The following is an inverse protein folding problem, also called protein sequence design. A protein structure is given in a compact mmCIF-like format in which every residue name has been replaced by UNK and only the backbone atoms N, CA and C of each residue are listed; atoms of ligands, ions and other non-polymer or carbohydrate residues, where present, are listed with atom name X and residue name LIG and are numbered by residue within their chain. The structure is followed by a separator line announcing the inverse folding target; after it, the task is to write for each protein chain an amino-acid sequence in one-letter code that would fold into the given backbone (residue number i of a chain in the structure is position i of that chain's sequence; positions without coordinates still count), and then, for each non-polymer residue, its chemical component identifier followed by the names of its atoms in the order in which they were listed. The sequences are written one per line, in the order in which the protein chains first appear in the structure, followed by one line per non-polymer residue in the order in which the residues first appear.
data_IF_455101811093
#
_entry.id   IF_455101811093
#
_cell.length_a   1.000
_cell.length_b   1.000
_cell.length_c   1.000
_cell.angle_alpha   90.00
_cell.angle_beta   90.00
_cell.angle_gamma   90.00
#
_symmetry.space_group_name_H-M   'P 1'
#
loop_
_entity.id
_entity.type
_entity.pdbx_description
1 polymer ?
#
# COMPACT_ATOMS: atom_id res chain seq x y z
N UNK A 1 -1.77 19.28 21.99
CA UNK A 1 -2.51 17.68 21.32
C UNK A 1 -2.27 17.70 20.69
N UNK A 2 -0.85 16.71 19.95
CA UNK A 2 -0.88 16.45 18.72
C UNK A 2 -1.14 14.82 18.53
N UNK A 3 -1.96 14.99 17.47
CA UNK A 3 -2.82 13.60 17.24
C UNK A 3 -1.91 12.81 16.68
N UNK A 4 -2.14 11.65 17.02
CA UNK A 4 -1.08 10.67 16.42
C UNK A 4 -1.40 10.15 15.04
N UNK A 5 -1.18 10.93 14.11
CA UNK A 5 -1.22 10.34 12.81
C UNK A 5 -0.27 9.27 12.47
N UNK A 6 -0.40 7.91 10.95
CA UNK A 6 -0.19 7.03 10.74
C UNK A 6 1.17 7.57 9.97
N UNK A 7 2.33 7.90 9.98
CA UNK A 7 3.11 7.85 9.07
C UNK A 7 3.62 7.09 8.08
N UNK A 8 3.43 6.89 7.19
CA UNK A 8 4.10 5.92 5.96
C UNK A 8 4.05 6.87 4.80
N UNK A 9 6.10 6.79 4.07
CA UNK A 9 6.76 7.23 2.92
C UNK A 9 6.14 6.49 1.40
N UNK A 10 5.96 5.45 1.26
CA UNK A 10 5.26 5.14 -0.01
C UNK A 10 4.85 6.28 -1.15
N UNK A 11 4.33 7.50 -0.65
CA UNK A 11 4.43 8.43 -1.63
C UNK A 11 5.47 9.41 -1.89
N UNK A 12 6.27 9.94 -0.55
CA UNK A 12 6.84 10.72 -0.54
C UNK A 12 8.39 10.80 -1.34
N UNK A 13 8.32 9.77 -2.92
CA UNK A 13 9.33 9.93 -2.84
C UNK A 13 9.36 11.41 -3.99
N UNK A 14 10.80 12.19 -2.93
CA UNK A 14 10.67 13.81 -3.49
C UNK A 14 10.33 14.48 -5.00
N UNK A 15 9.39 15.61 -4.61
CA UNK A 15 9.15 16.08 -5.23
C UNK A 15 8.02 17.56 -4.56
N UNK A 16 7.75 19.15 -4.62
CA UNK A 16 7.18 19.34 -3.65
C UNK A 16 5.41 19.35 -4.19
N UNK A 17 4.85 19.65 -2.82
CA UNK A 17 3.31 19.99 -2.31
C UNK A 17 3.18 20.99 -3.49
N UNK A 18 1.97 21.24 -3.96
CA UNK A 18 1.05 22.47 -4.30
C UNK A 18 -0.39 22.67 -3.58
N UNK A 19 -0.93 23.65 -2.90
CA UNK A 19 -1.73 23.50 -1.80
C UNK A 19 -3.18 23.69 -2.76
N UNK A 20 -4.13 22.64 -2.76
CA UNK A 20 -5.46 23.58 -2.96
C UNK A 20 -6.46 22.86 -1.66
N UNK A 21 -7.46 24.12 -1.64
CA UNK A 21 -8.89 24.31 -0.84
C UNK A 21 -9.64 23.09 -0.71
N UNK A 22 -10.28 22.41 0.57
CA UNK A 22 -11.25 21.80 -0.10
C UNK A 22 -12.62 22.33 0.30
N UNK A 23 -14.11 22.60 -0.59
CA UNK A 23 -15.47 22.70 -0.03
C UNK A 23 -16.20 21.04 -0.19
N UNK A 24 -16.83 21.34 0.76
CA UNK A 24 -17.75 19.81 1.23
C UNK A 24 -18.80 19.70 0.39
N UNK A 25 -19.14 18.65 0.12
CA UNK A 25 -20.86 18.26 -0.17
C UNK A 25 -20.49 16.85 -0.51
N UNK A 26 -21.81 15.85 -0.96
CA UNK A 26 -21.64 14.98 -0.54
C UNK A 26 -21.15 13.35 -0.47
N UNK A 27 -20.98 12.50 0.77
CA UNK A 27 -20.20 11.17 0.76
C UNK A 27 -21.12 10.14 -0.28
N UNK A 28 -20.10 9.80 -1.87
CA UNK A 28 -20.04 8.29 -2.06
C UNK A 28 -18.66 7.90 -2.24
N UNK A 29 -18.63 6.31 -2.25
CA UNK A 29 -17.12 5.78 -1.95
C UNK A 29 -16.17 5.81 -2.98
N UNK A 30 -14.93 5.86 -2.80
CA UNK A 30 -13.75 6.04 -3.37
C UNK A 30 -12.05 5.60 -2.88
N UNK A 31 -11.24 5.73 -3.91
CA UNK A 31 -10.03 5.99 -3.76
C UNK A 31 -9.21 6.54 -4.44
N UNK A 32 -7.79 6.69 -4.11
CA UNK A 32 -7.00 7.99 -4.64
C UNK A 32 -6.29 7.18 -5.85
N UNK A 33 -5.82 7.35 -7.14
CA UNK A 33 -4.66 6.79 -7.64
C UNK A 33 -3.95 7.49 -8.53
N UNK A 34 -2.83 6.85 -9.41
CA UNK A 34 -2.21 8.07 -10.13
C UNK A 34 -0.80 7.91 -9.53
N UNK A 35 0.56 8.00 -11.01
CA UNK A 35 1.64 8.26 -10.58
C UNK A 35 2.48 8.92 -12.28
N UNK A 36 2.84 10.07 -11.65
CA UNK A 36 3.11 10.93 -12.95
C UNK A 36 2.11 11.17 -14.04
N UNK A 37 2.37 10.16 -14.77
CA UNK A 37 1.09 10.47 -16.03
C UNK A 37 0.71 9.23 -16.43
N UNK A 38 0.27 8.10 -15.61
CA UNK A 38 0.05 6.99 -15.76
C UNK A 38 -0.87 6.75 -14.47
N UNK A 39 -1.91 5.62 -14.30
CA UNK A 39 -2.19 4.71 -13.34
C UNK A 39 -2.23 3.32 -12.88
N UNK A 40 -0.72 3.17 -12.08
CA UNK A 40 -0.13 1.63 -12.45
C UNK A 40 -1.17 0.79 -11.74
N UNK A 41 -1.54 -0.53 -12.16
CA UNK A 41 -2.10 -1.42 -11.76
C UNK A 41 -1.50 -2.48 -12.20
N UNK A 42 -2.17 -3.88 -11.49
CA UNK A 42 -1.44 -5.23 -11.84
C UNK A 42 -2.76 -5.57 -12.69
N UNK A 43 -2.16 -6.37 -13.88
CA UNK A 43 -2.89 -6.96 -15.23
C UNK A 43 -3.81 -8.19 -14.02
N UNK A 44 -5.53 -8.36 -14.13
CA UNK A 44 -5.82 -9.44 -13.66
C UNK A 44 -6.39 -10.05 -14.77
N UNK A 45 -6.02 -11.40 -14.27
CA UNK A 45 -5.77 -11.93 -12.76
C UNK A 45 -4.55 -12.37 -12.58
N UNK A 46 -4.03 -12.20 -11.00
CA UNK A 46 -2.66 -11.44 -10.84
C UNK A 46 -2.39 -12.14 -9.49
N UNK A 47 -1.23 -13.60 -9.06
CA UNK A 47 -1.10 -14.11 -8.27
C UNK A 47 0.45 -13.32 -7.46
N UNK A 48 0.61 -12.33 -6.20
CA UNK A 48 1.92 -12.15 -6.07
C UNK A 48 2.02 -12.83 -5.11
N UNK A 49 3.35 -13.47 -5.48
CA UNK A 49 4.26 -14.21 -3.82
C UNK A 49 5.25 -13.10 -3.14
N UNK A 50 5.08 -13.34 -1.35
CA UNK A 50 6.02 -12.74 -0.92
C UNK A 50 6.76 -14.02 -0.08
N UNK A 51 8.07 -13.47 0.53
CA UNK A 51 9.22 -13.96 1.04
C UNK A 51 9.27 -13.21 2.43
N UNK A 52 9.78 -14.06 3.46
CA UNK A 52 9.99 -13.52 4.34
C UNK A 52 11.57 -13.58 4.98
N UNK A 53 12.10 -12.67 4.39
CA UNK A 53 13.54 -12.02 4.99
C UNK A 53 13.98 -12.16 6.27
N UNK A 54 13.71 -13.30 6.83
CA UNK A 54 13.63 -13.16 8.36
C UNK A 54 14.93 -13.08 8.87
N UNK A 55 15.77 -13.45 8.63
CA UNK A 55 16.97 -12.73 8.98
C UNK A 55 17.90 -11.27 8.97
N UNK A 56 16.52 -10.46 8.55
CA UNK A 56 16.51 -8.80 8.75
C UNK A 56 15.95 -8.65 9.95
N UNK A 57 15.06 -9.66 10.62
CA UNK A 57 14.49 -8.89 12.15
C UNK A 57 15.09 -9.24 13.10
N UNK A 58 15.22 -8.57 14.49
CA UNK A 58 15.94 -8.94 15.78
C UNK A 58 15.70 -10.01 16.06
N UNK A 59 14.56 -10.94 15.82
CA UNK A 59 14.17 -12.41 16.43
C UNK A 59 13.56 -12.93 15.53
N UNK A 60 13.34 -14.26 15.54
CA UNK A 60 12.64 -15.25 15.30
C UNK A 60 11.38 -14.89 15.14
N UNK A 61 10.90 -14.61 16.22
CA UNK A 61 9.35 -14.16 16.92
C UNK A 61 8.54 -13.32 16.27
N UNK A 62 9.31 -11.97 16.00
CA UNK A 62 8.99 -10.73 15.90
C UNK A 62 8.76 -10.80 14.20
N UNK A 63 9.38 -11.93 13.47
CA UNK A 63 9.64 -11.79 11.79
C UNK A 63 8.15 -12.39 11.74
N UNK A 64 8.02 -13.71 12.78
CA UNK A 64 6.41 -14.64 12.78
C UNK A 64 5.23 -13.90 13.22
N UNK A 65 5.47 -12.80 14.19
CA UNK A 65 4.28 -11.39 14.02
C UNK A 65 4.28 -10.96 13.07
N UNK A 66 5.32 -10.60 11.97
CA UNK A 66 5.17 -9.52 10.94
C UNK A 66 4.70 -10.22 9.67
N UNK A 67 4.72 -11.61 9.77
CA UNK A 67 4.73 -12.55 9.02
C UNK A 67 3.06 -13.17 8.61
N UNK A 68 2.65 -12.79 10.14
CA UNK A 68 1.17 -13.73 10.35
C UNK A 68 0.36 -12.27 10.34
N UNK A 69 0.59 -10.63 10.62
CA UNK A 69 0.43 -9.83 9.97
C UNK A 69 -0.16 -9.65 8.96
N UNK A 70 0.73 -9.84 8.10
CA UNK A 70 0.65 -9.60 6.29
C UNK A 70 -0.06 -10.45 5.99
N UNK A 71 -0.10 -11.77 6.42
CA UNK A 71 -1.18 -13.14 6.03
C UNK A 71 -2.21 -12.60 5.79
N UNK A 72 -2.72 -12.15 7.51
CA UNK A 72 -3.72 -11.63 7.78
C UNK A 72 -4.75 -10.43 6.68
N UNK A 73 -3.74 -9.51 6.87
CA UNK A 73 -3.68 -8.91 5.52
C UNK A 73 -4.20 -8.55 4.34
N UNK A 74 -3.89 -9.91 3.78
CA UNK A 74 -3.82 -10.19 2.50
C UNK A 74 -4.74 -11.32 2.32
N UNK A 75 -5.08 -11.99 3.10
CA UNK A 75 -6.38 -13.06 2.70
C UNK A 75 -7.57 -11.23 3.77
N UNK A 76 -7.62 -10.30 4.09
CA UNK A 76 -8.73 -9.25 4.09
C UNK A 76 -9.34 -8.48 3.05
N UNK A 77 -7.33 -8.69 2.16
CA UNK A 77 -7.91 -8.08 0.89
C UNK A 77 -8.68 -8.73 -0.21
N UNK A 78 -8.14 -10.35 -0.08
CA UNK A 78 -8.44 -11.41 -1.47
C UNK A 78 -9.76 -11.52 -0.98
N UNK A 79 -10.59 -11.69 0.01
CA UNK A 79 -12.07 -11.76 0.26
C UNK A 79 -12.80 -10.49 -0.07
N UNK A 80 -11.90 -9.65 -1.01
CA UNK A 80 -12.71 -8.17 -1.73
C UNK A 80 -13.22 -9.23 -3.07
N UNK A 81 -11.82 -9.57 -3.49
CA UNK A 81 -12.12 -10.22 -4.73
C UNK A 81 -12.24 -9.39 -6.13
N UNK A 82 -11.25 -8.47 -5.99
CA UNK A 82 -11.13 -7.68 -7.25
C UNK A 82 -9.90 -8.03 -8.55
N UNK A 83 -9.84 -9.64 -8.28
CA UNK A 83 -8.39 -10.54 -9.21
C UNK A 83 -7.41 -9.99 -8.88
N UNK A 84 -6.79 -9.89 -7.96
CA UNK A 84 -5.27 -9.57 -7.36
C UNK A 84 -5.39 -10.21 -5.93
N UNK A 85 -4.86 -11.62 -5.76
CA UNK A 85 -4.35 -12.14 -4.48
C UNK A 85 -2.43 -12.20 -4.19
N UNK A 86 -2.28 -12.12 -2.83
CA UNK A 86 -1.22 -12.04 -2.03
C UNK A 86 -1.03 -13.30 -1.19
N UNK A 87 0.21 -14.01 -1.31
CA UNK A 87 0.24 -15.13 -0.53
C UNK A 87 1.83 -15.24 -0.38
N UNK A 88 1.96 -16.15 0.81
CA UNK A 88 3.22 -16.08 1.55
C UNK A 88 4.06 -17.48 0.54
N UNK A 89 5.37 -17.43 0.39
CA UNK A 89 6.15 -18.56 -0.08
C UNK A 89 6.96 -19.34 0.42
N UNK A 90 7.34 -20.09 1.00
CA UNK A 90 9.32 -20.95 1.55
C UNK A 90 9.99 -20.20 0.72
N UNK A 91 9.72 -20.59 -0.77
CA UNK A 91 10.53 -20.77 -2.07
C UNK A 91 10.79 -18.70 -2.35
N UNK A 92 11.88 -18.04 -1.87
CA UNK A 92 12.79 -17.18 -2.48
C UNK A 92 12.72 -16.70 -3.55
N UNK A 93 13.34 -17.71 -4.74
CA UNK A 93 13.17 -17.43 -6.17
C UNK A 93 12.06 -17.58 -6.58
N UNK A 94 10.55 -17.98 -5.88
CA UNK A 94 9.19 -17.37 -6.60
C UNK A 94 8.80 -16.47 -6.10
N UNK A 95 9.37 -15.54 -5.14
CA UNK A 95 9.07 -14.31 -4.63
C UNK A 95 9.02 -13.20 -5.61
N UNK A 96 7.97 -12.51 -5.91
CA UNK A 96 7.41 -11.02 -6.42
C UNK A 96 8.43 -9.61 -5.25
N UNK A 97 7.90 -10.02 -3.97
CA UNK A 97 8.66 -8.86 -3.14
C UNK A 97 9.12 -10.06 -1.77
N UNK A 98 9.58 -8.85 -1.08
CA UNK A 98 10.07 -9.82 0.41
C UNK A 98 9.34 -8.63 1.37
N UNK A 99 8.89 -9.72 2.47
CA UNK A 99 8.92 -8.72 3.75
C UNK A 99 10.05 -8.04 4.69
N UNK A 100 10.88 -7.16 5.03
CA UNK A 100 11.43 -6.78 5.31
C UNK A 100 11.60 -5.95 6.77
N UNK A 101 12.56 -6.60 7.46
CA UNK A 101 12.60 -5.58 8.68
C UNK A 101 13.99 -4.81 8.52
N UNK A 102 13.53 -3.21 8.72
CA UNK A 102 14.59 -2.02 9.11
C UNK A 102 14.59 -1.11 10.20
N UNK A 103 15.50 -0.67 10.86
CA UNK A 103 15.61 0.43 11.64
C UNK A 103 14.86 1.53 10.90
N UNK A 104 14.04 2.40 11.75
CA UNK A 104 14.08 3.56 11.60
C UNK A 104 15.23 4.72 11.58
N UNK A 105 15.08 5.72 10.49
CA UNK A 105 16.25 6.31 10.32
C UNK A 105 15.99 7.46 11.73
N UNK A 106 16.96 7.94 11.95
CA UNK A 106 17.00 9.26 13.43
C UNK A 106 16.09 10.43 12.71
N UNK A 107 16.32 10.73 11.48
CA UNK A 107 15.36 11.81 10.76
C UNK A 107 13.89 11.87 10.80
N UNK A 108 13.43 10.30 10.26
CA UNK A 108 12.14 9.98 10.18
C UNK A 108 11.93 8.72 11.43
N UNK A 109 11.81 9.05 12.30
CA UNK A 109 11.30 7.81 13.70
C UNK A 109 10.23 7.25 13.81
N UNK A 110 9.33 7.99 13.11
CA UNK A 110 7.99 7.48 13.40
C UNK A 110 7.12 6.30 12.50
N UNK A 111 8.03 6.16 11.14
CA UNK A 111 7.28 5.39 10.21
C UNK A 111 7.32 3.66 10.99
N UNK A 112 6.28 3.58 9.70
CA UNK A 112 6.07 2.29 10.14
C UNK A 112 6.17 1.00 9.08
N UNK A 113 5.86 1.76 8.10
CA UNK A 113 5.99 0.95 6.61
C UNK A 113 6.03 1.26 5.74
N UNK A 114 6.41 0.74 4.44
CA UNK A 114 6.80 0.90 3.35
C UNK A 114 6.47 -0.19 2.53
N UNK A 115 5.29 0.07 1.46
CA UNK A 115 4.88 -0.51 0.24
C UNK A 115 5.56 -0.06 -0.83
N UNK A 116 4.94 -0.37 -2.16
CA UNK A 116 5.61 0.28 -3.39
C UNK A 116 4.37 0.13 -4.27
N UNK A 117 4.38 0.97 -5.41
CA UNK A 117 3.55 0.71 -6.66
C UNK A 117 3.83 -0.41 -7.59
N UNK A 118 2.33 -0.70 -8.37
CA UNK A 118 2.73 -1.73 -9.51
C UNK A 118 3.56 -1.85 -11.00
N UNK A 119 4.17 -0.74 -10.71
CA UNK A 119 5.44 -0.09 -11.99
C UNK A 119 7.09 0.22 -10.80
N UNK A 120 6.86 -0.34 -9.54
CA UNK A 120 7.74 0.28 -8.76
C UNK A 120 8.46 -1.30 -9.22
N UNK A 121 9.58 -1.63 -10.04
CA UNK A 121 10.28 -2.92 -10.26
C UNK A 121 11.65 -3.14 -9.17
N UNK A 122 11.54 -4.60 -8.47
CA UNK A 122 12.57 -4.65 -7.61
C UNK A 122 12.26 -4.04 -6.18
N UNK A 123 11.11 -4.26 -5.64
CA UNK A 123 10.98 -3.35 -4.13
C UNK A 123 10.24 -4.65 -3.73
N UNK A 124 10.66 -3.93 -1.97
CA UNK A 124 9.77 -5.36 -0.83
C UNK A 124 9.03 -3.77 -0.06
N UNK A 125 8.50 -5.19 0.68
CA UNK A 125 7.74 -4.14 2.32
C UNK A 125 8.62 -3.82 3.04
N UNK A 126 8.92 -3.10 4.26
CA UNK A 126 9.55 -2.78 4.47
C UNK A 126 8.67 -2.44 6.03
N UNK A 127 9.09 -2.72 6.91
CA UNK A 127 8.43 -2.31 8.38
C UNK A 127 9.40 -1.89 9.01
N UNK A 128 9.21 -0.53 10.12
CA UNK A 128 10.81 -0.32 10.91
C UNK A 128 10.30 -0.78 12.42
N UNK A 129 11.25 -0.64 13.03
CA UNK A 129 11.39 -0.99 14.58
C UNK A 129 10.16 -0.36 15.28
N UNK A 130 9.76 0.51 15.07
CA UNK A 130 8.65 1.46 15.74
C UNK A 130 7.22 0.59 15.55
N UNK A 131 6.97 -0.07 14.54
CA UNK A 131 5.98 -0.95 14.10
C UNK A 131 5.88 -2.10 15.43
N UNK A 132 6.90 -2.56 15.58
CA UNK A 132 6.82 -4.05 16.17
C UNK A 132 7.05 -3.85 17.99
N UNK A 133 7.20 -2.20 17.83
CA UNK A 133 7.27 -2.47 19.49
C UNK A 133 6.08 -2.78 20.60
N UNK A 134 5.48 -2.56 21.63
CA UNK A 134 4.39 -3.25 22.05
C UNK A 134 3.40 -1.97 21.69
N UNK A 135 2.97 -0.57 22.03
CA UNK A 135 1.98 -0.09 22.08
C UNK A 135 1.60 -0.24 20.28
N UNK A 136 2.84 -0.26 19.98
CA UNK A 136 1.72 0.05 18.07
C UNK A 136 2.02 -1.65 17.45
N UNK A 137 2.72 -2.62 18.11
CA UNK A 137 2.66 -4.54 17.10
C UNK A 137 0.91 -4.34 17.05
N UNK A 138 -0.08 -4.24 17.90
CA UNK A 138 -1.09 -4.54 17.66
C UNK A 138 -2.19 -4.29 16.28
N UNK A 139 -1.29 -2.93 15.84
CA UNK A 139 -1.57 -2.16 14.46
C UNK A 139 -1.14 -2.13 13.80
N UNK A 140 -0.13 -3.80 13.36
CA UNK A 140 0.73 -4.05 12.51
C UNK A 140 0.21 -4.82 11.61
N UNK A 141 -1.33 -5.38 11.79
CA UNK A 141 -2.16 -5.52 10.85
C UNK A 141 -2.63 -4.69 9.41
N UNK A 142 -3.05 -3.61 10.71
CA UNK A 142 -4.02 -2.12 9.45
C UNK A 142 -2.62 -1.47 8.86
N UNK A 143 -1.27 -1.70 9.82
CA UNK A 143 -0.22 -1.11 8.81
C UNK A 143 -0.02 -1.98 6.94
N UNK A 144 0.02 -2.98 6.94
CA UNK A 144 -0.23 -4.00 6.21
C UNK A 144 -1.28 -3.61 5.32
N UNK A 145 -2.36 -3.68 6.09
CA UNK A 145 -3.58 -3.41 5.01
C UNK A 145 -3.65 -1.72 4.29
N UNK A 146 -2.39 -0.85 5.01
CA UNK A 146 -2.63 0.19 4.20
C UNK A 146 -1.32 -0.05 3.25
N UNK A 147 0.25 -0.74 3.46
CA UNK A 147 1.20 -0.90 2.68
C UNK A 147 0.36 -1.54 1.25
N UNK A 148 -0.53 -2.28 1.53
CA UNK A 148 -1.25 -3.55 0.26
C UNK A 148 -1.89 -2.65 -0.36
N UNK A 149 -2.51 -1.88 0.11
CA UNK A 149 -3.49 -0.41 -0.83
C UNK A 149 -2.36 -0.06 -1.79
N UNK A 150 -1.33 0.17 -1.33
CA UNK A 150 -0.35 1.11 -2.49
C UNK A 150 -0.11 -0.29 -3.44
N UNK A 151 1.01 -1.81 -3.00
CA UNK A 151 1.06 -2.32 -3.59
C UNK A 151 -0.49 -2.57 -4.41
N UNK A 152 -1.48 -2.12 -4.50
CA UNK A 152 -2.64 -2.55 -5.63
C UNK A 152 -2.99 -1.39 -6.53
N UNK A 153 -2.07 -0.18 -5.78
CA UNK A 153 -1.98 1.09 -6.63
C UNK A 153 -2.77 2.29 -6.42
N UNK A 154 -3.25 2.10 -5.17
CA UNK A 154 -4.29 2.67 -4.54
C UNK A 154 -2.84 4.12 -3.78
N UNK A 155 -3.57 5.50 -3.25
CA UNK A 155 -3.06 6.60 -2.79
C UNK A 155 -3.62 6.71 -1.85
N UNK A 156 -2.64 7.54 -0.75
CA UNK A 156 -3.01 8.25 -0.02
C UNK A 156 -4.62 9.30 -0.37
N UNK A 157 -5.65 9.29 0.44
CA UNK A 157 -6.64 10.39 0.15
C UNK A 157 -6.10 11.54 0.06
N UNK A 158 -5.28 12.01 0.65
CA UNK A 158 -4.77 13.77 0.99
C UNK A 158 -4.06 13.44 -0.49
N UNK A 159 -3.35 12.55 -0.72
CA UNK A 159 -2.38 12.93 -2.23
C UNK A 159 -3.08 13.81 -3.33
N UNK A 160 -4.22 14.11 -3.38
CA UNK A 160 -4.50 15.29 -4.29
C UNK A 160 -3.93 16.64 -3.88
N UNK A 161 -3.55 16.76 -2.49
CA UNK A 161 -2.95 17.90 -2.36
C UNK A 161 -1.64 17.86 -2.31
N UNK A 162 -0.86 16.90 -2.76
CA UNK A 162 0.54 16.63 -2.35
C UNK A 162 1.03 16.75 -4.10
N UNK A 163 0.43 16.19 -5.31
CA UNK A 163 0.50 15.92 -6.43
C UNK A 163 -0.41 15.75 -7.81
N UNK A 164 -0.21 16.70 -8.64
CA UNK A 164 -1.19 16.79 -9.71
C UNK A 164 -1.27 15.33 -10.30
N UNK A 165 -0.49 14.41 -10.15
CA UNK A 165 -0.43 13.23 -10.88
C UNK A 165 -1.61 12.04 -9.63
N UNK A 166 -2.27 12.62 -8.42
CA UNK A 166 -2.75 12.51 -7.49
C UNK A 166 -4.35 12.51 -8.67
N UNK A 167 -5.32 11.51 -9.01
CA UNK A 167 -6.55 11.39 -9.01
C UNK A 167 -7.78 10.78 -8.32
N UNK A 168 -8.78 11.80 -8.25
CA UNK A 168 -9.49 11.21 -7.32
C UNK A 168 -10.33 10.04 -7.94
N UNK A 169 -10.40 8.70 -7.42
CA UNK A 169 -11.53 7.56 -8.17
C UNK A 169 -13.09 8.02 -7.55
N UNK A 170 -13.42 8.06 -8.09
CA UNK A 170 -14.95 8.62 -7.27
C UNK A 170 -14.89 9.51 -6.08
N UNK A 171 -15.53 9.13 -5.29
CA UNK A 171 -15.80 10.67 -4.02
C UNK A 171 -14.76 10.93 -2.24
N UNK A 172 -14.07 10.93 -1.96
CA UNK A 172 -13.36 11.39 -0.95
C UNK A 172 -13.69 10.34 -0.01
N UNK A 173 -12.91 9.51 0.72
CA UNK A 173 -13.26 9.01 2.33
C UNK A 173 -12.58 9.55 3.29
N UNK A 174 -12.69 10.08 4.77
CA UNK A 174 -11.63 10.44 5.25
C UNK A 174 -11.88 9.53 6.49
N UNK A 175 -12.10 8.36 6.06
CA UNK A 175 -11.88 6.66 7.20
C UNK A 175 -11.55 5.67 6.08
N UNK A 176 -10.84 5.78 5.16
CA UNK A 176 -10.30 4.86 4.25
C UNK A 176 -9.39 4.64 4.78
N UNK A 177 -9.24 3.03 4.01
CA UNK A 177 -7.46 2.31 5.43
C UNK A 177 -6.36 3.14 4.52
N UNK A 178 -6.76 4.09 3.11
CA UNK A 178 -5.21 4.89 2.78
C UNK A 178 -5.36 6.35 3.53
N UNK A 179 -6.24 6.38 4.71
CA UNK A 179 -6.24 7.71 5.36
C UNK A 179 -5.22 7.63 6.72
N UNK A 180 -4.15 8.52 6.97
CA UNK A 180 -3.35 8.59 8.52
C UNK A 180 -4.46 8.60 9.56
N UNK A 181 -5.30 7.81 9.94
CA UNK A 181 -5.89 7.05 11.03
C UNK A 181 -4.95 6.58 11.39
N UNK A 182 -5.40 6.55 13.32
CA UNK A 182 -4.67 5.78 14.14
C UNK A 182 -4.59 4.17 13.91
N UNK A 183 -5.51 4.07 13.08
CA UNK A 183 -5.42 2.35 13.23
C UNK A 183 -6.91 2.38 12.18
N UNK A 184 -5.96 2.61 10.86
CA UNK A 184 -6.96 2.31 9.57
C UNK A 184 -7.28 1.08 9.36
N UNK A 185 -8.46 0.85 8.90
CA UNK A 185 -9.27 -0.22 8.36
C UNK A 185 -9.74 -0.44 7.17
N UNK A 186 -9.82 -1.46 6.11
CA UNK A 186 -10.59 -1.33 5.23
C UNK A 186 -12.33 -1.10 5.00
N UNK A 187 -13.01 0.26 4.49
CA UNK A 187 -14.02 0.42 4.80
C UNK A 187 -14.54 -0.13 3.84
N UNK A 188 -15.97 0.11 3.55
CA UNK A 188 -16.66 -0.60 2.39
C UNK A 188 -16.41 0.64 1.53
N UNK A 189 -16.09 1.38 1.26
CA UNK A 189 -15.76 2.52 0.25
C UNK A 189 -14.00 1.95 -0.57
N UNK A 190 -13.53 0.98 0.37
CA UNK A 190 -12.22 1.13 -0.38
C UNK A 190 -12.57 -0.29 -0.87
N UNK A 191 -13.20 -1.48 -0.35
CA UNK A 191 -13.78 -2.23 -1.37
C UNK A 191 -14.24 -2.10 -2.55
N UNK A 192 -15.50 -1.34 -2.59
CA UNK A 192 -16.39 -0.63 -4.09
C UNK A 192 -15.23 -0.04 -4.45
N UNK A 193 -14.26 1.00 -4.18
CA UNK A 193 -13.61 1.30 -5.15
C UNK A 193 -12.06 1.16 -5.85
N UNK A 194 -11.67 0.15 -5.24
CA UNK A 194 -10.84 -1.08 -5.75
C UNK A 194 -11.35 -1.95 -6.81
N UNK A 195 -12.50 -2.82 -6.09
CA UNK A 195 -13.42 -3.40 -7.71
C UNK A 195 -13.73 -2.64 -8.75
N UNK A 196 -14.32 -1.40 -8.76
CA UNK A 196 -14.47 -0.37 -9.70
C UNK A 196 -13.20 -0.15 -10.13
N UNK A 197 -12.17 0.23 -9.95
CA UNK A 197 -10.52 0.45 -10.24
C UNK A 197 -10.07 -0.46 -11.47
N UNK A 198 -10.17 -2.24 -10.46
CA UNK A 198 -9.55 -3.05 -11.15
C UNK A 198 -10.65 -3.53 -12.75
N UNK A 199 -11.81 -3.30 -12.66
CA UNK A 199 -12.79 -3.11 -14.21
C UNK A 199 -12.96 -2.60 -15.07
N UNK A 200 -12.06 -1.20 -14.97
CA UNK A 200 -11.61 -0.25 -16.05
C UNK A 200 -10.99 -1.21 -17.05
N UNK A 201 -11.30 -0.58 -18.24
CA UNK A 201 -10.38 -1.41 -19.46
C UNK A 201 -8.59 -0.53 -19.33
N UNK A 202 -7.70 -1.78 -19.72
CA UNK A 202 -6.60 -1.07 -20.01
C UNK A 202 -6.32 0.07 -20.98
N UNK A 203 -5.96 1.74 -20.30
CA UNK A 203 -5.74 2.65 -21.08
C UNK A 203 -7.19 3.67 -21.09
N UNK A 204 -8.11 3.03 -19.72
CA UNK A 204 -8.97 3.64 -19.54
C UNK A 204 -8.08 5.33 -18.92
N UNK A 205 -8.63 6.51 -19.10
CA UNK A 205 -8.63 7.74 -19.05
C UNK A 205 -9.16 8.37 -17.84
N UNK A 206 -8.15 8.47 -17.17
CA UNK A 206 -8.76 9.12 -15.44
C UNK A 206 -8.28 10.39 -15.18
N UNK A 207 -9.03 11.60 -15.43
CA UNK A 207 -8.48 12.95 -15.88
C UNK A 207 -7.12 13.20 -16.23
N UNK A 208 -6.81 12.47 -17.83
CA UNK A 208 -5.59 12.86 -18.57
C UNK A 208 -4.30 11.46 -17.98
N UNK A 209 -4.71 10.66 -17.16
CA UNK A 209 -3.76 9.68 -17.02
C UNK A 209 -4.18 8.22 -17.42
N UNK A 210 -3.57 7.71 -18.06
CA UNK A 210 -4.43 6.19 -18.61
C UNK A 210 -3.87 5.27 -17.40
N UNK A 211 -5.03 4.21 -17.27
CA UNK A 211 -5.22 3.08 -16.56
C UNK A 211 -3.80 2.02 -17.11
N UNK A 212 -2.38 1.91 -16.92
CA UNK A 212 -1.51 0.85 -17.04
C UNK A 212 -1.81 -0.24 -16.18
N UNK A 213 -1.74 -1.15 -16.74
CA UNK A 213 -1.25 -2.58 -16.66
C UNK A 213 0.28 -3.25 -16.48
N UNK A 214 0.46 -3.61 -14.88
CA UNK A 214 2.03 -4.19 -14.84
C UNK A 214 1.78 -5.42 -14.92
N UNK A 215 2.58 -6.49 -15.59
CA UNK A 215 2.75 -7.55 -15.09
C UNK A 215 3.30 -7.99 -13.78
N UNK A 216 3.57 -8.72 -13.14
CA UNK A 216 4.79 -8.99 -11.90
C UNK A 216 5.96 -9.62 -12.19
N UNK A 217 6.57 -9.06 -11.33
CA UNK A 217 8.11 -9.31 -11.55
C UNK A 217 8.49 -10.19 -10.44
N UNK A 218 9.45 -11.26 -10.81
CA UNK A 218 10.16 -12.11 -9.38
C UNK A 218 11.14 -11.21 -9.05
N UNK A 219 11.86 -11.35 -7.75
CA UNK A 219 12.53 -10.46 -6.70
C UNK A 219 13.68 -10.85 -7.53
N UNK A 220 14.89 -9.96 -8.35
CA UNK A 220 15.70 -10.03 -8.58
C UNK A 220 16.97 -10.80 -7.88
N UNK A 221 17.09 -9.81 -6.39
CA UNK A 221 17.76 -10.59 -5.51
C UNK A 221 18.07 -11.70 -5.37
N UNK A 222 16.67 -12.44 -5.08
CA UNK A 222 16.32 -13.73 -4.74
C UNK A 222 16.54 -14.96 -5.69
N UNK A 223 17.18 -14.81 -6.79
CA UNK A 223 17.51 -15.01 -7.90
C UNK A 223 18.83 -15.58 -8.20
N UNK A 224 19.59 -15.52 -7.11
CA UNK A 224 21.16 -16.06 -7.37
C UNK A 224 21.32 -17.05 -7.23
#
# INVERSE_FOLDING_TARGET
MSGNQYPCITQKGDEPSLVADLSSEPNVPSIVLGYDSIIPRWKTPTNLKWYLKADTFTSAETAEIAAAALNQAAEEWENIDFGVTVHQTQNAQEANFNLVYRKNARNKPAELGLGFFPHDADRDILIFTIALLPPRRHLLKNVFLHELGHIFGLRHEFGLKETIAAKQFMTKNPLSVMEYNEAPTIQETDKEGIRAFYKLEEGFDIDGSPVTDFLPKLRSTNQT
#
